data_IF_147934457470
#
_entry.id   IF_147934457470
#
_cell.length_a   1.000
_cell.length_b   1.000
_cell.length_c   1.000
_cell.angle_alpha   90.00
_cell.angle_beta   90.00
_cell.angle_gamma   90.00
#
_symmetry.space_group_name_H-M   'P 1'
#
loop_
_entity.id
_entity.type
_entity.pdbx_description
1 polymer ?
#
# COMPACT_ATOMS: atom_id res chain seq x y z
N UNK A 1 -12.40 -17.56 -20.86
CA UNK A 1 -13.20 -16.75 -19.68
C UNK A 1 -11.79 -16.32 -18.59
N UNK A 2 -10.60 -16.77 -18.97
CA UNK A 2 -8.82 -16.77 -18.69
C UNK A 2 -8.20 -15.33 -18.95
N UNK A 3 -8.61 -15.01 -20.44
CA UNK A 3 -7.88 -13.72 -21.07
C UNK A 3 -8.31 -12.39 -19.82
N UNK A 4 -8.66 -12.24 -18.94
CA UNK A 4 -9.23 -10.95 -18.79
C UNK A 4 -8.45 -10.89 -17.48
N UNK A 5 -8.24 -12.18 -16.82
CA UNK A 5 -7.16 -12.50 -15.47
C UNK A 5 -5.45 -12.39 -15.70
N UNK A 6 -4.72 -12.59 -17.21
CA UNK A 6 -3.88 -12.72 -17.31
C UNK A 6 -3.43 -10.81 -18.10
N UNK A 7 -4.65 -10.43 -18.48
CA UNK A 7 -4.33 -8.77 -18.32
C UNK A 7 -4.47 -7.61 -17.28
N UNK A 8 -5.35 -8.07 -16.46
CA UNK A 8 -5.36 -7.60 -15.02
C UNK A 8 -4.04 -7.75 -14.19
N UNK A 9 -3.47 -9.25 -14.63
CA UNK A 9 -1.88 -9.23 -13.74
C UNK A 9 -0.72 -8.23 -14.35
N UNK A 10 -1.10 -8.53 -15.55
CA UNK A 10 -0.03 -7.53 -16.51
C UNK A 10 0.01 -5.94 -15.74
N UNK A 11 -1.24 -5.61 -16.00
CA UNK A 11 -1.23 -4.25 -15.93
C UNK A 11 -0.71 -3.92 -14.46
N UNK A 12 -1.51 -4.69 -13.29
CA UNK A 12 -1.06 -4.46 -11.76
C UNK A 12 0.65 -4.45 -11.87
N UNK A 13 1.08 -5.47 -12.59
CA UNK A 13 2.99 -5.46 -12.81
C UNK A 13 3.43 -4.33 -13.45
N UNK A 14 2.63 -4.01 -14.09
CA UNK A 14 3.31 -2.24 -14.70
C UNK A 14 2.99 -1.35 -13.90
N UNK A 15 2.30 -1.46 -13.13
CA UNK A 15 1.69 -0.39 -12.13
C UNK A 15 2.72 -0.43 -10.82
N UNK A 16 2.67 -1.74 -10.62
CA UNK A 16 4.28 -1.53 -9.02
C UNK A 16 5.53 -1.34 -10.11
N UNK A 17 6.05 -1.69 -10.97
CA UNK A 17 7.24 -1.02 -11.84
C UNK A 17 7.60 -0.04 -11.49
N UNK A 18 6.53 0.99 -11.91
CA UNK A 18 6.26 2.50 -11.89
C UNK A 18 6.45 2.68 -10.74
N UNK A 19 5.45 2.15 -9.90
CA UNK A 19 5.69 3.21 -8.39
C UNK A 19 7.33 2.93 -8.02
N UNK A 20 7.86 1.17 -8.10
CA UNK A 20 9.23 1.30 -7.89
C UNK A 20 10.21 2.42 -8.49
N UNK A 21 9.96 2.12 -9.54
CA UNK A 21 11.06 3.32 -10.38
C UNK A 21 10.84 4.76 -10.07
N UNK A 22 9.54 5.74 -9.79
CA UNK A 22 9.51 6.78 -8.61
C UNK A 22 10.18 6.98 -7.12
N UNK A 23 9.93 5.70 -6.69
CA UNK A 23 10.52 5.37 -5.83
C UNK A 23 12.23 5.57 -5.32
N UNK A 24 12.79 4.83 -6.41
CA UNK A 24 14.08 4.72 -6.49
C UNK A 24 14.66 6.14 -7.05
N UNK A 25 13.85 6.91 -8.04
CA UNK A 25 14.34 8.12 -8.02
C UNK A 25 14.36 8.96 -6.69
N UNK A 26 13.26 9.37 -5.73
CA UNK A 26 13.40 9.84 -4.50
C UNK A 26 14.08 9.14 -3.73
N UNK A 27 15.43 8.15 -3.71
CA UNK A 27 16.01 7.82 -3.11
C UNK A 27 17.04 8.00 -4.25
N UNK A 28 17.37 8.93 -4.70
CA UNK A 28 18.59 9.48 -5.45
C UNK A 28 18.80 8.50 -6.70
N UNK A 29 18.57 7.74 -7.22
CA UNK A 29 18.91 6.51 -8.32
C UNK A 29 18.60 7.78 -9.80
N UNK A 30 18.77 6.79 -10.91
CA UNK A 30 18.15 7.98 -12.02
C UNK A 30 16.89 7.88 -12.37
N UNK A 31 16.26 8.92 -13.16
CA UNK A 31 14.85 8.90 -13.57
C UNK A 31 14.55 7.93 -14.55
N UNK A 32 15.06 7.06 -15.10
CA UNK A 32 14.87 5.96 -16.21
C UNK A 32 15.82 4.78 -15.54
N UNK A 33 15.56 4.16 -14.36
CA UNK A 33 16.21 3.26 -13.56
C UNK A 33 16.75 2.03 -14.54
N UNK A 34 17.45 0.92 -14.43
CA UNK A 34 17.53 -0.27 -15.29
C UNK A 34 16.54 -1.39 -14.84
N UNK A 35 15.75 -1.30 -16.32
CA UNK A 35 14.54 -2.38 -15.80
C UNK A 35 14.61 -3.31 -14.86
N UNK A 36 16.43 -4.20 -15.19
CA UNK A 36 16.20 -5.86 -14.59
C UNK A 36 16.52 -5.16 -12.74
N UNK A 37 16.98 -4.24 -12.26
CA UNK A 37 17.18 -3.33 -11.15
C UNK A 37 15.64 -3.59 -10.99
N UNK A 38 14.90 -2.74 -11.24
CA UNK A 38 13.85 -2.83 -10.59
C UNK A 38 12.80 -4.01 -10.71
N UNK A 39 13.31 -4.89 -11.66
CA UNK A 39 12.59 -6.24 -11.29
C UNK A 39 13.26 -6.68 -10.27
N UNK A 40 14.63 -6.56 -9.66
CA UNK A 40 15.37 -7.37 -8.89
C UNK A 40 14.52 -6.19 -7.16
N UNK A 41 14.55 -5.23 -7.25
CA UNK A 41 14.00 -4.86 -6.03
C UNK A 41 12.50 -4.66 -5.52
N UNK A 42 11.53 -5.32 -6.66
CA UNK A 42 10.15 -5.41 -6.54
C UNK A 42 10.12 -7.08 -6.14
N UNK A 43 11.20 -7.91 -6.41
CA UNK A 43 11.34 -9.02 -5.96
C UNK A 43 11.58 -9.10 -4.51
N UNK A 44 12.97 -8.48 -4.09
CA UNK A 44 13.05 -8.16 -2.90
C UNK A 44 12.32 -7.25 -1.91
N UNK A 45 11.55 -6.51 -2.51
CA UNK A 45 10.09 -5.85 -1.63
C UNK A 45 9.34 -6.97 -1.74
N UNK A 46 8.74 -8.26 -1.92
CA UNK A 46 7.59 -8.97 -2.39
C UNK A 46 7.99 -9.78 -1.92
N UNK A 47 9.20 -10.59 -1.29
CA UNK A 47 9.81 -11.24 -0.51
C UNK A 47 9.81 -10.79 0.94
N UNK A 48 10.12 -9.50 1.35
CA UNK A 48 10.11 -8.76 2.71
C UNK A 48 8.73 -8.78 3.27
N UNK A 49 7.20 -8.41 2.54
CA UNK A 49 6.59 -8.28 2.61
C UNK A 49 5.61 -9.72 3.30
N UNK A 50 5.72 -10.99 2.40
CA UNK A 50 5.42 -11.95 2.84
C UNK A 50 6.47 -12.75 4.09
N UNK A 51 7.61 -12.43 4.77
CA UNK A 51 8.42 -12.76 5.50
C UNK A 51 7.20 -11.90 6.48
N UNK A 52 7.48 -10.55 6.43
CA UNK A 52 6.70 -9.48 7.62
C UNK A 52 5.33 -10.45 7.95
N UNK A 53 4.77 -10.62 6.86
CA UNK A 53 3.18 -11.34 7.14
C UNK A 53 3.35 -12.53 7.96
N UNK A 54 4.48 -13.62 7.69
CA UNK A 54 4.52 -14.75 8.13
C UNK A 54 5.06 -14.69 9.42
N UNK A 55 5.76 -14.24 9.93
CA UNK A 55 6.41 -13.44 11.16
C UNK A 55 5.01 -12.88 12.01
N UNK A 56 4.32 -11.71 11.44
CA UNK A 56 3.14 -11.47 12.32
C UNK A 56 2.02 -12.85 12.59
N UNK A 57 1.79 -13.57 11.66
CA UNK A 57 1.41 -14.90 11.66
C UNK A 57 1.75 -15.76 12.65
N UNK A 58 2.93 -16.14 13.03
CA UNK A 58 3.84 -16.60 14.27
C UNK A 58 3.11 -16.16 16.02
N UNK A 59 2.92 -14.82 16.11
CA UNK A 59 2.80 -13.88 17.04
C UNK A 59 0.94 -14.52 17.28
N UNK A 60 0.10 -14.23 16.06
CA UNK A 60 -1.16 -14.56 15.72
C UNK A 60 -1.82 -15.85 16.83
N UNK A 61 -0.79 -16.80 16.05
CA UNK A 61 -0.74 -18.29 16.31
C UNK A 61 -0.53 -18.40 18.14
N UNK A 62 0.14 -17.91 18.57
CA UNK A 62 0.87 -17.79 19.94
C UNK A 62 -0.25 -17.06 20.67
N UNK A 63 -0.37 -16.22 20.39
CA UNK A 63 -1.88 -15.45 21.14
C UNK A 63 -3.25 -16.30 21.17
N UNK A 64 -3.38 -17.49 20.29
CA UNK A 64 -4.41 -17.90 19.79
C UNK A 64 -6.04 -17.16 18.69
N UNK A 65 -5.44 -16.30 17.98
CA UNK A 65 -5.70 -15.31 17.40
C UNK A 65 -6.30 -16.48 15.84
N UNK A 66 -7.04 -15.55 15.13
CA UNK A 66 -6.99 -15.81 14.09
C UNK A 66 -6.75 -15.07 12.59
N UNK A 67 -6.65 -13.81 13.22
CA UNK A 67 -6.47 -12.62 12.30
C UNK A 67 -5.36 -11.95 12.63
N UNK A 68 -4.77 -11.63 11.43
CA UNK A 68 -3.61 -10.64 11.98
C UNK A 68 -4.50 -9.00 12.17
N UNK A 69 -3.46 -8.54 13.38
CA UNK A 69 -4.42 -7.34 13.52
C UNK A 69 -2.96 -6.08 13.15
N UNK A 70 -3.14 -5.00 12.92
CA UNK A 70 -2.17 -3.82 12.42
C UNK A 70 -1.13 -3.96 13.64
N UNK A 71 -1.37 -4.09 15.00
CA UNK A 71 -0.51 -4.35 16.15
C UNK A 71 0.47 -5.44 16.06
N UNK A 72 0.41 -6.42 15.20
CA UNK A 72 1.02 -7.48 14.93
C UNK A 72 2.18 -7.29 13.93
N UNK A 73 1.82 -6.44 12.96
CA UNK A 73 2.47 -6.36 12.00
C UNK A 73 3.73 -5.12 12.90
N UNK A 74 3.45 -4.12 12.92
CA UNK A 74 3.60 -3.01 13.75
C UNK A 74 4.83 -3.85 14.98
N UNK A 75 4.99 -4.54 15.33
CA UNK A 75 5.57 -5.05 16.52
C UNK A 75 6.94 -5.65 15.52
N UNK A 76 7.03 -6.27 14.78
CA UNK A 76 8.22 -6.65 14.09
C UNK A 76 8.70 -5.39 13.59
N UNK A 77 8.43 -4.11 13.77
CA UNK A 77 9.67 -2.86 13.40
C UNK A 77 9.83 -2.50 15.02
N UNK A 78 9.51 -2.67 16.26
CA UNK A 78 9.32 -2.39 17.66
C UNK A 78 11.49 -1.67 17.79
N UNK A 79 12.26 -2.50 17.27
CA UNK A 79 13.45 -2.06 17.04
C UNK A 79 13.63 -1.36 16.04
N UNK A 80 13.29 -0.76 15.65
CA UNK A 80 13.49 0.53 14.44
C UNK A 80 12.88 1.91 14.93
N UNK A 81 12.80 2.17 16.20
CA UNK A 81 12.55 3.30 16.65
C UNK A 81 12.00 4.58 16.00
N UNK A 82 12.61 5.03 15.05
CA UNK A 82 13.05 6.45 13.66
C UNK A 82 12.02 5.86 12.72
N UNK A 83 12.00 4.51 12.88
CA UNK A 83 10.96 4.60 11.24
C UNK A 83 9.29 3.97 11.96
N UNK A 84 9.37 3.76 13.31
CA UNK A 84 7.92 3.92 14.18
C UNK A 84 7.69 5.13 14.06
N UNK A 85 8.42 6.59 14.37
CA UNK A 85 8.24 7.72 14.52
C UNK A 85 7.64 8.25 13.55
N UNK A 86 8.24 7.72 12.01
CA UNK A 86 8.09 8.78 10.72
C UNK A 86 6.55 7.75 11.10
N UNK A 87 6.29 6.70 10.51
CA UNK A 87 4.95 5.69 10.45
C UNK A 87 3.97 6.82 11.48
N UNK A 88 4.26 6.77 12.88
CA UNK A 88 3.32 7.43 13.46
C UNK A 88 3.42 9.25 13.17
N UNK A 89 4.26 10.15 12.83
CA UNK A 89 4.08 11.15 12.13
C UNK A 89 3.51 11.50 10.48
N UNK A 90 3.19 10.38 9.97
CA UNK A 90 2.56 10.06 8.92
C UNK A 90 0.96 9.79 8.92
N UNK A 91 1.06 9.06 10.00
CA UNK A 91 -0.53 8.46 10.35
C UNK A 91 -1.27 10.09 10.55
N UNK A 92 -0.60 10.80 11.69
CA UNK A 92 -0.96 11.82 12.22
C UNK A 92 -1.53 12.97 11.28
N UNK A 93 -0.62 13.15 10.27
CA UNK A 93 -0.31 14.09 8.89
C UNK A 93 -1.42 13.62 8.19
N UNK A 94 -1.71 12.42 7.88
CA UNK A 94 -3.17 11.84 7.63
C UNK A 94 -4.43 12.26 7.71
N UNK A 95 -4.44 11.63 9.11
CA UNK A 95 -5.70 12.02 10.13
C UNK A 95 -6.39 13.73 9.70
N UNK A 96 -5.12 14.27 10.38
CA UNK A 96 -5.67 16.15 9.58
C UNK A 96 -5.82 16.33 8.45
N UNK A 97 -5.02 16.19 7.56
CA UNK A 97 -5.76 16.20 5.99
C UNK A 97 -7.31 15.94 5.98
N UNK A 98 -7.53 14.38 6.43
CA UNK A 98 -8.76 13.86 6.18
C UNK A 98 -9.69 14.80 7.33
N UNK A 99 -9.64 15.17 8.68
CA UNK A 99 -10.40 16.61 9.37
C UNK A 99 -10.58 17.50 8.37
N UNK A 100 -9.36 18.33 8.05
CA UNK A 100 -9.36 19.31 7.22
C UNK A 100 -10.40 19.35 5.70
N UNK A 101 -10.53 17.99 5.01
CA UNK A 101 -11.12 17.72 4.12
C UNK A 101 -12.51 17.33 4.87
N UNK A 102 -12.96 17.03 6.29
CA UNK A 102 -14.49 17.05 6.24
C UNK A 102 -14.73 18.40 6.76
N UNK A 103 -13.91 18.88 7.42
CA UNK A 103 -14.50 20.36 8.09
C UNK A 103 -14.36 21.20 7.00
N UNK A 104 -13.79 21.41 5.69
CA UNK A 104 -14.01 22.11 4.11
C UNK A 104 -15.41 22.32 3.97
N UNK A 105 -16.40 23.59 3.73
CA UNK A 105 -17.30 24.06 3.18
C UNK A 105 -16.88 23.60 1.64
N UNK A 106 -18.11 22.52 1.34
CA UNK A 106 -18.14 22.06 0.45
C UNK A 106 -18.37 23.55 -1.17
N UNK A 107 -17.49 23.90 -1.70
CA UNK A 107 -17.45 25.28 -2.49
C UNK A 107 -17.73 24.31 -3.98
N UNK A 108 -19.19 24.57 -4.29
CA UNK A 108 -19.43 23.87 -5.76
C UNK A 108 -18.49 24.38 -6.95
N UNK A 109 -17.61 25.35 -6.93
CA UNK A 109 -16.36 25.80 -7.57
C UNK A 109 -14.86 24.87 -7.74
N UNK A 110 -14.68 24.17 -6.62
CA UNK A 110 -13.48 23.45 -6.55
C UNK A 110 -13.87 21.89 -7.18
N UNK A 111 -15.54 21.42 -7.16
CA UNK A 111 -15.77 20.34 -7.54
C UNK A 111 -15.17 20.31 -9.07
N UNK A 112 -15.61 21.31 -10.05
CA UNK A 112 -15.28 21.09 -11.46
C UNK A 112 -14.25 20.51 -11.91
N UNK A 113 -12.81 20.04 -10.86
CA UNK A 113 -11.83 19.58 -11.37
C UNK A 113 -11.38 18.51 -10.46
N UNK A 114 -12.63 17.81 -9.65
CA UNK A 114 -12.46 16.32 -9.52
C UNK A 114 -12.22 15.55 -10.39
N UNK A 115 -10.99 15.43 -10.84
CA UNK A 115 -10.63 13.84 -11.33
C UNK A 115 -11.40 12.90 -10.92
N UNK A 116 -11.71 12.03 -12.14
CA UNK A 116 -12.66 10.88 -12.08
C UNK A 116 -11.46 9.69 -11.58
N UNK A 117 -11.74 10.03 -9.84
CA UNK A 117 -11.07 8.52 -9.32
C UNK A 117 -11.98 7.78 -8.82
N UNK A 118 -12.17 7.09 -10.03
CA UNK A 118 -13.19 5.76 -10.43
C UNK A 118 -13.26 5.29 -8.54
N UNK A 119 -14.55 5.20 -7.96
CA UNK A 119 -15.11 4.74 -7.17
C UNK A 119 -15.29 3.40 -7.72
N UNK A 120 -13.85 2.45 -7.60
CA UNK A 120 -14.34 1.21 -7.88
C UNK A 120 -15.37 0.24 -6.73
N UNK A 121 -16.60 0.39 -6.77
CA UNK A 121 -16.95 -0.48 -5.29
C UNK A 121 -16.67 -1.92 -5.40
N UNK A 122 -15.79 -1.91 -4.11
CA UNK A 122 -15.49 -3.31 -3.91
C UNK A 122 -16.35 -3.92 -3.37
N UNK A 123 -17.62 -3.66 -3.38
CA UNK A 123 -18.34 -4.32 -2.35
C UNK A 123 -19.38 -5.19 -3.47
N UNK A 124 -18.88 -6.32 -3.93
CA UNK A 124 -19.37 -7.63 -4.25
C UNK A 124 -18.61 -8.89 -4.59
N UNK A 125 -18.41 -9.14 -3.14
CA UNK A 125 -18.39 -10.50 -2.96
C UNK A 125 -19.38 -11.42 -2.94
N UNK A 126 -19.68 -12.12 -3.86
CA UNK A 126 -20.99 -13.00 -3.86
C UNK A 126 -20.48 -14.61 -2.85
N UNK A 127 -21.04 -14.34 -1.36
CA UNK A 127 -21.32 -15.43 -0.73
C UNK A 127 -22.04 -16.16 -1.66
N UNK A 128 -21.58 -16.84 -2.25
CA UNK A 128 -22.21 -18.35 -2.20
C UNK A 128 -22.10 -19.35 -1.74
N UNK A 129 -23.62 -19.70 -1.39
CA UNK A 129 -23.57 -20.69 -0.15
C UNK A 129 -23.79 -22.10 -0.86
#
# INVERSE_FOLDING_TARGET
MAVNSTSDIMSISTYYREIVSQMMFAFGDLEDPIPACIDLVLDVVKFQMVKVLEDAWQNVIANKRKTIMLEDVLTQFKHHKFTMKRLLQFASAAESVNELKRAAPRTGKLDEDCEEEGDLDEDEIPTTR
#
